data_IF_326380735746
#
_entry.id   IF_326380735746
#
_cell.length_a   1.000
_cell.length_b   1.000
_cell.length_c   1.000
_cell.angle_alpha   90.00
_cell.angle_beta   90.00
_cell.angle_gamma   90.00
#
_symmetry.space_group_name_H-M   'P 1'
#
loop_
_entity.id
_entity.type
_entity.pdbx_description
1 polymer ?
#
# COMPACT_ATOMS: atom_id res chain seq x y z
N UNK A 1 -22.27 25.95 17.87
CA UNK A 1 -21.08 24.62 17.81
C UNK A 1 -22.31 23.45 17.73
N UNK A 2 -21.25 22.17 17.13
CA UNK A 2 -21.00 21.36 16.12
C UNK A 2 -22.06 21.41 15.53
N UNK A 3 -20.68 21.23 14.15
CA UNK A 3 -21.05 21.01 12.76
C UNK A 3 -20.34 19.31 12.69
N UNK A 4 -21.59 18.75 12.81
CA UNK A 4 -21.84 17.18 12.39
C UNK A 4 -21.80 17.18 11.02
N UNK A 5 -20.94 16.81 10.36
CA UNK A 5 -20.43 16.33 9.24
C UNK A 5 -19.64 15.13 9.38
N UNK A 6 -20.07 14.23 9.69
CA UNK A 6 -19.13 13.06 9.52
C UNK A 6 -19.60 12.07 8.16
N UNK A 7 -18.43 12.32 7.39
CA UNK A 7 -18.38 11.51 6.71
C UNK A 7 -18.73 9.82 6.92
N UNK A 8 -20.61 9.36 6.57
CA UNK A 8 -20.71 8.36 6.55
C UNK A 8 -20.43 7.08 5.98
N UNK A 9 -19.37 6.09 6.74
CA UNK A 9 -19.13 5.44 6.14
C UNK A 9 -20.30 4.44 5.06
N UNK A 10 -21.30 4.98 4.46
CA UNK A 10 -22.50 4.02 3.38
C UNK A 10 -22.36 5.00 2.26
N UNK A 11 -21.53 5.40 1.78
CA UNK A 11 -21.21 6.24 -0.10
C UNK A 11 -21.60 5.03 -0.80
N UNK A 12 -22.97 4.97 -1.67
CA UNK A 12 -23.24 4.20 -2.74
C UNK A 12 -21.89 4.40 -3.63
N UNK A 13 -21.32 5.28 -3.54
CA UNK A 13 -19.86 5.38 -4.37
C UNK A 13 -18.98 5.03 -4.46
N UNK A 14 -18.59 3.87 -3.25
CA UNK A 14 -17.87 2.49 -3.34
C UNK A 14 -17.81 1.53 -4.35
N UNK A 15 -16.82 1.93 -5.34
CA UNK A 15 -16.91 1.57 -6.74
C UNK A 15 -16.23 0.46 -6.16
N UNK A 16 -16.90 -1.03 -6.13
CA UNK A 16 -15.99 -2.25 -5.90
C UNK A 16 -14.73 -2.00 -7.42
N UNK A 17 -13.40 -1.96 -6.77
CA UNK A 17 -12.09 -2.21 -7.56
C UNK A 17 -11.95 -3.28 -7.51
N UNK A 18 -12.35 -4.38 -8.36
CA UNK A 18 -11.81 -5.20 -8.68
C UNK A 18 -9.92 -5.46 -8.72
N UNK A 19 -9.26 -6.07 -7.55
CA UNK A 19 -7.87 -5.75 -7.74
C UNK A 19 -7.22 -6.48 -8.76
N UNK A 20 -5.86 -6.14 -8.88
CA UNK A 20 -5.08 -6.75 -10.03
C UNK A 20 -3.73 -7.58 -9.27
N UNK A 21 -3.53 -8.32 -9.92
CA UNK A 21 -2.95 -9.63 -9.72
C UNK A 21 -1.21 -9.21 -10.11
N UNK A 22 -0.86 -8.66 -10.94
CA UNK A 22 0.42 -8.41 -11.79
C UNK A 22 0.87 -6.65 -11.69
N UNK A 23 2.13 -6.47 -11.96
CA UNK A 23 2.51 -4.98 -11.80
C UNK A 23 2.69 -4.71 -13.57
N UNK A 24 2.54 -3.62 -13.72
CA UNK A 24 2.38 -3.11 -14.94
C UNK A 24 2.21 -1.12 -15.19
N UNK A 25 2.84 -0.63 -15.64
CA UNK A 25 2.60 0.67 -15.91
C UNK A 25 1.36 0.89 -16.34
N UNK A 26 0.75 0.77 -17.18
CA UNK A 26 -0.47 0.88 -18.01
C UNK A 26 -1.70 0.17 -17.09
N UNK A 27 -1.77 0.00 -16.05
CA UNK A 27 -2.60 -0.32 -15.20
C UNK A 27 -3.30 0.72 -14.87
N UNK A 28 -4.25 1.06 -15.05
CA UNK A 28 -5.58 2.14 -14.92
C UNK A 28 -5.54 2.62 -13.14
N UNK A 29 -5.21 3.44 -12.85
CA UNK A 29 -5.52 3.67 -11.69
C UNK A 29 -6.66 4.17 -11.09
N UNK A 30 -7.01 3.41 -10.19
CA UNK A 30 -8.38 2.93 -9.29
C UNK A 30 -8.83 4.63 -8.15
N UNK A 31 -7.62 5.44 -7.97
CA UNK A 31 -8.33 6.43 -7.24
C UNK A 31 -6.43 7.39 -7.43
N UNK A 32 -7.00 8.99 -7.42
CA UNK A 32 -5.83 9.58 -7.27
C UNK A 32 -5.54 9.89 -5.80
N UNK A 33 -4.29 10.27 -5.34
CA UNK A 33 -3.85 10.88 -4.22
C UNK A 33 -2.88 11.98 -4.20
N UNK A 34 -3.42 13.05 -3.77
CA UNK A 34 -1.93 14.50 -4.05
C UNK A 34 -1.08 14.04 -2.88
N UNK A 35 -0.30 14.77 -2.93
CA UNK A 35 0.91 15.24 -1.65
C UNK A 35 0.59 15.23 -0.20
N UNK A 36 0.76 14.70 1.00
CA UNK A 36 0.12 14.86 2.12
C UNK A 36 -1.32 14.52 2.63
N UNK A 37 -2.03 13.85 1.14
CA UNK A 37 -3.47 13.07 1.19
C UNK A 37 -3.16 12.06 1.72
N UNK A 38 -4.60 11.73 2.71
CA UNK A 38 -4.88 10.34 2.78
C UNK A 38 -5.88 9.70 2.28
N UNK A 39 -5.63 8.42 2.30
CA UNK A 39 -6.54 7.40 1.26
C UNK A 39 -6.93 6.12 2.31
N UNK A 40 -8.16 5.74 2.66
CA UNK A 40 -8.58 3.90 2.72
C UNK A 40 -8.53 3.21 1.70
N UNK A 41 -7.69 1.98 1.26
CA UNK A 41 -8.23 1.07 0.67
C UNK A 41 -8.31 -0.13 1.15
N UNK A 42 -9.56 -0.74 0.54
CA UNK A 42 -9.95 -1.95 0.75
C UNK A 42 -9.48 -3.11 0.09
N UNK A 43 -8.96 -4.08 0.85
CA UNK A 43 -8.22 -5.26 0.20
C UNK A 43 -8.27 -6.47 0.57
N UNK A 44 -8.98 -7.25 -0.89
CA UNK A 44 -8.90 -8.48 -0.84
C UNK A 44 -8.10 -9.41 -0.58
N UNK A 45 -8.38 -11.36 -0.29
CA UNK A 45 -7.64 -11.95 -0.44
C UNK A 45 -7.86 -12.58 -1.90
N UNK A 46 -6.68 -13.19 -1.91
CA UNK A 46 -6.30 -14.23 -3.32
C UNK A 46 -7.38 -15.20 -3.07
N UNK A 47 -7.86 -16.17 -4.03
CA UNK A 47 -7.95 -17.32 -3.91
C UNK A 47 -7.00 -18.61 -4.08
N UNK A 48 -7.10 -19.67 -3.25
CA UNK A 48 -5.85 -20.66 -3.32
C UNK A 48 -5.31 -21.13 -4.63
N UNK A 49 -4.19 -20.96 -4.82
CA UNK A 49 -3.57 -21.11 -6.19
C UNK A 49 -3.06 -19.68 -7.06
N UNK A 50 -4.15 -18.51 -6.99
CA UNK A 50 -3.55 -17.30 -7.38
C UNK A 50 -2.45 -16.71 -6.93
N UNK A 51 -2.21 -15.52 -7.98
CA UNK A 51 -1.01 -14.73 -7.27
C UNK A 51 -2.02 -14.14 -6.64
N UNK A 52 -0.98 -13.53 -5.48
CA UNK A 52 -1.42 -12.23 -4.37
C UNK A 52 -2.36 -11.05 -5.64
N UNK A 53 -3.19 -10.93 -4.40
CA UNK A 53 -4.20 -9.85 -4.98
C UNK A 53 -4.05 -8.30 -4.46
N UNK A 54 -3.32 -7.56 -5.02
CA UNK A 54 -3.36 -5.91 -4.75
C UNK A 54 -4.48 -5.25 -4.98
N UNK A 55 -4.69 -4.52 -4.06
CA UNK A 55 -5.83 -2.93 -4.20
C UNK A 55 -4.59 -2.06 -4.83
N UNK A 56 -5.32 -1.67 -5.28
CA UNK A 56 -4.35 0.03 -6.39
C UNK A 56 -4.84 -0.99 -7.84
N UNK A 57 -4.03 0.34 -8.69
CA UNK A 57 -3.04 1.30 -8.32
C UNK A 57 -3.36 2.66 -7.73
N UNK A 58 -2.84 3.02 -6.73
CA UNK A 58 -3.77 4.77 -6.40
C UNK A 58 -2.60 5.18 -7.05
N UNK A 59 -3.03 6.45 -8.05
CA UNK A 59 -1.93 7.23 -8.75
C UNK A 59 -1.47 8.76 -8.07
N UNK A 60 -0.64 8.73 -7.27
CA UNK A 60 -0.17 9.96 -6.72
C UNK A 60 0.23 11.47 -7.68
N UNK A 61 -0.35 12.32 -7.42
CA UNK A 61 -0.68 13.56 -8.26
C UNK A 61 0.66 13.87 -8.67
N UNK A 62 1.12 13.79 -9.78
CA UNK A 62 2.42 15.01 -9.64
C UNK A 62 3.65 13.73 -10.05
N UNK A 63 3.25 13.11 -9.16
CA UNK A 63 4.83 12.36 -9.19
C UNK A 63 5.20 11.56 -10.59
N UNK A 64 6.97 11.62 -11.19
CA UNK A 64 7.57 11.05 -12.05
C UNK A 64 8.24 10.29 -11.42
N UNK A 65 9.23 9.80 -12.78
CA UNK A 65 10.14 8.55 -12.48
C UNK A 65 11.54 9.66 -11.52
N UNK A 66 12.16 9.38 -10.35
CA UNK A 66 13.42 9.66 -10.23
C UNK A 66 12.90 10.48 -9.03
N UNK A 67 11.51 10.91 -8.49
CA UNK A 67 10.96 11.09 -7.16
C UNK A 67 10.73 9.92 -6.42
N UNK A 68 10.96 10.15 -5.20
CA UNK A 68 10.35 9.28 -3.72
C UNK A 68 9.16 9.72 -3.82
N UNK A 69 7.75 8.73 -3.10
CA UNK A 69 7.35 8.68 -2.56
C UNK A 69 7.64 7.85 -0.87
N UNK A 70 6.91 8.93 0.44
CA UNK A 70 6.86 8.34 1.66
C UNK A 70 5.36 8.27 2.10
N UNK A 71 5.48 6.72 2.09
CA UNK A 71 4.05 6.17 2.62
C UNK A 71 4.24 6.02 3.94
N UNK A 72 3.29 6.34 5.26
CA UNK A 72 2.56 6.51 5.60
C UNK A 72 1.52 5.26 6.35
N UNK A 73 1.76 4.52 7.03
CA UNK A 73 0.81 3.44 7.40
C UNK A 73 0.02 4.04 8.35
N UNK A 74 -1.24 4.51 8.05
CA UNK A 74 -1.64 5.64 9.24
C UNK A 74 -3.01 4.12 10.67
N UNK A 75 -3.53 3.28 9.71
CA UNK A 75 -4.40 2.20 10.60
C UNK A 75 -4.66 0.66 9.41
N UNK A 76 -4.65 -0.09 10.07
CA UNK A 76 -4.93 -0.99 9.37
C UNK A 76 -6.17 -2.32 10.13
N UNK A 77 -7.06 -2.70 9.45
CA UNK A 77 -8.21 -3.20 10.23
C UNK A 77 -8.81 -4.79 9.78
N UNK A 78 -9.63 -5.39 10.11
CA UNK A 78 -10.01 -6.93 9.38
C UNK A 78 -11.39 -6.14 8.53
N UNK A 79 -12.05 -6.99 7.69
CA UNK A 79 -13.04 -6.26 6.50
C UNK A 79 -14.47 -6.14 7.80
N UNK A 80 -14.95 -7.12 8.45
CA UNK A 80 -15.45 -7.39 9.88
C UNK A 80 -15.39 -6.55 10.61
N UNK A 81 -14.65 -5.90 11.02
CA UNK A 81 -14.06 -4.89 12.24
C UNK A 81 -13.59 -3.31 12.07
N UNK A 82 -12.80 -2.97 13.88
CA UNK A 82 -12.03 -2.04 14.30
C UNK A 82 -10.57 -1.97 13.43
N UNK A 83 -9.74 -1.41 14.13
CA UNK A 83 -8.55 -0.84 13.47
C UNK A 83 -7.78 -2.66 14.58
N UNK A 84 -6.61 -3.03 14.16
CA UNK A 84 -6.07 -4.11 14.57
C UNK A 84 -4.18 -3.52 14.22
N UNK A 85 -3.77 -3.39 15.66
CA UNK A 85 -2.95 -2.79 15.69
C UNK A 85 -1.20 -3.57 15.29
N UNK A 86 -1.42 -4.88 15.04
CA UNK A 86 -0.24 -5.87 14.39
C UNK A 86 -0.87 -5.97 13.41
N UNK A 87 -1.62 -5.32 12.62
CA UNK A 87 -2.32 -5.40 11.05
C UNK A 87 -1.20 -4.82 10.60
N UNK A 88 -0.72 -5.29 9.45
CA UNK A 88 0.03 -4.95 8.44
C UNK A 88 0.17 -5.37 6.72
N UNK A 89 0.64 -5.15 5.98
CA UNK A 89 0.48 -5.52 4.67
C UNK A 89 1.92 -6.55 4.22
N UNK A 90 1.78 -7.65 4.11
CA UNK A 90 2.49 -8.41 2.96
C UNK A 90 2.92 -8.39 2.17
N UNK A 91 2.56 -6.94 1.63
CA UNK A 91 3.44 -6.45 0.23
C UNK A 91 2.60 -5.10 0.21
N UNK A 92 3.65 -4.36 -0.51
CA UNK A 92 3.19 -2.86 -0.93
C UNK A 92 4.43 -2.17 -2.09
N UNK A 93 4.06 -1.65 -2.49
CA UNK A 93 5.37 -0.81 -3.93
C UNK A 93 4.33 0.15 -4.98
N UNK A 94 5.31 0.35 -5.70
CA UNK A 94 5.02 0.85 -7.20
C UNK A 94 4.70 -0.14 -8.30
N UNK A 95 4.27 0.33 -9.46
CA UNK A 95 4.72 -0.13 -10.24
C UNK A 95 5.95 -0.35 -11.40
N UNK A 96 6.84 -1.07 -12.04
CA UNK A 96 7.91 -1.15 -12.19
C UNK A 96 8.03 -0.53 -13.84
N UNK A 97 9.01 0.13 -14.46
CA UNK A 97 8.90 0.40 -15.92
C UNK A 97 8.89 -0.88 -16.84
N UNK A 98 7.88 -1.39 -17.00
CA UNK A 98 8.35 -3.34 -17.61
C UNK A 98 7.33 -3.03 -18.36
N UNK A 99 8.22 -3.83 -19.39
CA UNK A 99 7.18 -4.21 -21.19
C UNK A 99 6.14 -4.89 -20.88
N UNK A 100 6.23 -5.64 -20.03
CA UNK A 100 5.41 -7.05 -19.72
C UNK A 100 4.97 -6.91 -18.14
N UNK A 101 3.49 -7.16 -17.61
CA UNK A 101 3.14 -7.68 -16.56
C UNK A 101 4.24 -8.50 -15.84
N UNK A 102 4.59 -8.04 -14.53
CA UNK A 102 5.42 -8.52 -13.75
C UNK A 102 4.05 -9.17 -12.47
N UNK A 103 4.03 -10.83 -12.27
CA UNK A 103 3.16 -11.32 -11.19
C UNK A 103 3.46 -10.93 -9.85
N UNK A 104 2.61 -10.79 -8.97
CA UNK A 104 2.61 -9.75 -8.02
C UNK A 104 3.56 -9.93 -7.02
N UNK A 105 3.75 -11.33 -6.60
CA UNK A 105 4.50 -12.18 -5.83
C UNK A 105 6.05 -12.18 -6.52
N UNK A 106 6.68 -11.90 -7.82
CA UNK A 106 7.41 -11.88 -8.80
C UNK A 106 8.61 -11.10 -8.06
N UNK A 107 8.32 -9.76 -7.34
CA UNK A 107 8.74 -8.68 -7.21
C UNK A 107 9.93 -8.26 -6.00
N UNK A 108 10.27 -9.70 -5.83
CA UNK A 108 11.22 -9.47 -4.23
C UNK A 108 11.51 -8.46 -3.55
N UNK A 109 12.92 -8.16 -3.58
CA UNK A 109 13.17 -6.90 -2.69
C UNK A 109 12.90 -5.11 -3.35
N UNK A 110 12.47 -5.69 -4.42
CA UNK A 110 11.81 -3.93 -5.40
C UNK A 110 10.60 -3.39 -4.84
N UNK A 111 9.95 -4.19 -3.92
CA UNK A 111 8.96 -3.80 -3.09
C UNK A 111 8.95 -3.91 -1.98
N UNK A 112 8.16 -3.11 -0.91
CA UNK A 112 7.94 -3.68 0.64
C UNK A 112 7.89 -4.83 0.51
N UNK A 113 8.25 -5.77 1.66
CA UNK A 113 7.34 -7.35 1.91
C UNK A 113 7.91 -7.13 3.40
N UNK A 114 6.70 -7.76 4.32
CA UNK A 114 6.52 -8.07 5.73
C UNK A 114 7.30 -8.91 5.89
N UNK A 115 8.10 -10.05 5.68
CA UNK A 115 9.05 -10.87 5.71
C UNK A 115 10.50 -9.96 5.90
N UNK A 116 10.66 -8.52 5.37
CA UNK A 116 11.89 -8.26 5.79
C UNK A 116 11.39 -7.41 7.17
N UNK A 117 10.18 -6.38 7.31
CA UNK A 117 9.85 -6.10 8.26
C UNK A 117 8.24 -5.81 7.94
N UNK A 118 7.79 -5.84 9.03
CA UNK A 118 6.23 -5.58 9.29
C UNK A 118 6.17 -4.12 8.85
N UNK A 119 5.15 -3.63 8.34
CA UNK A 119 4.54 -2.61 7.81
C UNK A 119 3.16 -1.88 8.77
N UNK A 120 3.34 -2.22 9.93
CA UNK A 120 2.19 -1.91 10.99
C UNK A 120 1.57 -0.50 11.18
N UNK A 121 0.44 0.24 11.58
CA UNK A 121 0.34 1.02 11.77
C UNK A 121 1.30 2.14 12.59
N UNK A 122 1.80 3.80 11.96
CA UNK A 122 2.96 4.24 12.45
C UNK A 122 4.17 3.95 11.94
N UNK A 123 4.30 2.72 10.72
CA UNK A 123 4.95 2.71 10.15
C UNK A 123 5.11 3.51 8.84
N UNK A 124 6.58 3.90 7.96
CA UNK A 124 6.36 4.58 6.97
C UNK A 124 7.56 3.68 5.84
N UNK A 125 7.00 3.56 4.57
CA UNK A 125 8.10 2.76 3.62
C UNK A 125 8.26 4.12 3.04
N UNK A 126 9.82 4.37 2.12
CA UNK A 126 10.09 5.11 1.05
C UNK A 126 10.31 4.64 -0.41
N UNK A 127 9.45 4.83 -0.81
CA UNK A 127 9.46 4.02 -2.79
C UNK A 127 9.69 4.75 -3.56
N UNK A 128 11.07 4.30 -4.16
CA UNK A 128 11.72 5.00 -5.36
C UNK A 128 10.35 5.15 -6.66
N UNK A 129 9.91 6.52 -7.05
CA UNK A 129 8.79 6.41 -8.03
C UNK A 129 10.02 6.32 -9.28
N UNK A 130 9.46 5.06 -9.85
CA UNK A 130 10.07 4.49 -11.56
C UNK A 130 9.00 4.73 -13.22
N UNK A 131 7.90 5.04 -12.40
CA UNK A 131 6.88 5.24 -13.77
C UNK A 131 6.06 6.38 -13.35
N UNK A 132 5.19 7.33 -14.41
CA UNK A 132 4.18 8.43 -14.14
C UNK A 132 3.51 8.11 -13.13
N UNK A 133 2.78 8.68 -12.00
CA UNK A 133 2.00 8.73 -10.94
C UNK A 133 2.52 7.75 -10.07
N UNK A 134 3.56 6.78 -9.77
CA UNK A 134 3.95 5.73 -8.56
C UNK A 134 3.41 4.88 -9.12
N UNK A 135 1.88 3.98 -9.47
CA UNK A 135 0.70 3.62 -9.33
C UNK A 135 1.14 2.45 -8.02
N UNK A 136 1.00 3.45 -7.04
CA UNK A 136 1.23 2.72 -5.65
C UNK A 136 -0.18 1.63 -5.00
N UNK A 137 0.41 0.10 -5.15
CA UNK A 137 -0.59 -0.81 -4.79
C UNK A 137 0.07 -1.73 -3.57
N UNK A 138 -0.62 -1.86 -2.60
CA UNK A 138 -0.88 -3.15 -1.43
C UNK A 138 -1.56 -4.41 -1.33
N UNK A 139 -1.43 -4.72 -0.58
CA UNK A 139 -2.10 -6.48 -0.90
C UNK A 139 -1.60 -7.30 0.79
N UNK A 140 -2.17 -8.53 0.66
CA UNK A 140 -1.86 -9.23 1.56
C UNK A 140 -2.07 -9.68 2.73
N UNK A 141 -3.43 -8.91 2.81
CA UNK A 141 -2.68 -8.69 4.52
C UNK A 141 -3.09 -9.21 5.69
N UNK A 142 -1.66 -8.87 7.04
CA UNK A 142 -1.66 -10.54 7.27
C UNK A 142 -1.99 -9.44 8.68
N UNK A 143 -2.66 -10.35 10.06
CA UNK A 143 -3.26 -10.11 11.23
C UNK A 143 -3.12 -10.96 12.26
N UNK A 144 -1.41 -10.63 12.64
CA UNK A 144 -1.04 -11.44 13.57
C UNK A 144 -1.68 -11.52 15.09
N UNK A 145 -1.44 -12.54 16.22
CA UNK A 145 -1.66 -12.49 17.57
C UNK A 145 -1.36 -11.07 18.35
N UNK A 146 -2.20 -10.51 18.84
CA UNK A 146 -1.09 -9.16 19.61
C UNK A 146 0.20 -9.45 20.46
N UNK A 147 0.97 -8.65 19.79
CA UNK A 147 2.23 -8.74 20.15
C UNK A 147 3.41 -10.16 19.54
N UNK A 148 2.86 -10.53 18.62
CA UNK A 148 3.52 -11.46 17.22
C UNK A 148 3.59 -10.71 16.19
N UNK A 149 4.55 -11.80 15.33
CA UNK A 149 4.89 -11.13 13.97
C UNK A 149 4.43 -12.32 13.32
N UNK A 150 3.61 -12.28 12.01
CA UNK A 150 3.37 -13.33 11.54
C UNK A 150 3.51 -13.10 10.05
N UNK A 151 4.43 -13.23 9.36
CA UNK A 151 3.95 -13.10 7.60
C UNK A 151 4.18 -14.59 6.94
N UNK A 152 3.93 -15.63 7.62
CA UNK A 152 3.48 -17.19 7.28
C UNK A 152 2.37 -17.54 7.34
N UNK A 153 1.35 -16.89 7.83
CA UNK A 153 0.21 -16.65 8.15
C UNK A 153 -0.63 -16.53 6.90
N UNK A 154 -1.82 -16.81 6.75
CA UNK A 154 -2.81 -16.74 5.54
C UNK A 154 -3.43 -15.06 5.58
N UNK A 155 -2.88 -14.82 4.75
CA UNK A 155 -3.74 -13.22 3.79
C UNK A 155 -5.44 -13.45 4.63
N UNK A 156 -5.56 -11.89 4.91
CA UNK A 156 -7.27 -11.94 5.21
C UNK A 156 -7.48 -10.47 4.73
N UNK A 157 -9.21 -10.63 4.22
CA UNK A 157 -9.46 -9.35 3.14
C UNK A 157 -9.56 -8.50 4.35
N UNK A 158 -9.30 -6.92 4.45
CA UNK A 158 -9.39 -6.14 5.39
C UNK A 158 -9.11 -4.29 4.83
N UNK A 159 -8.50 -3.76 5.32
CA UNK A 159 -8.91 -2.59 5.16
C UNK A 159 -7.34 -1.66 5.64
N UNK A 160 -6.75 -0.55 4.80
CA UNK A 160 -5.35 0.02 5.06
C UNK A 160 -5.40 1.51 4.52
N UNK A 161 -5.42 2.46 5.75
CA UNK A 161 -5.36 3.55 5.67
C UNK A 161 -3.67 4.57 5.39
N UNK A 162 -3.68 5.08 4.22
CA UNK A 162 -2.17 5.13 3.74
C UNK A 162 -2.28 6.60 3.52
N UNK A 163 -1.25 7.67 4.12
CA UNK A 163 -0.94 8.83 4.23
C UNK A 163 0.56 8.85 2.66
N UNK A 164 0.15 9.52 2.06
CA UNK A 164 1.29 9.67 1.02
C UNK A 164 2.13 11.26 0.67
N UNK A 165 3.53 11.02 0.91
CA UNK A 165 3.85 12.50 0.26
C UNK A 165 5.14 12.18 -0.29
N UNK A 166 5.04 13.17 -1.61
CA UNK A 166 6.03 13.41 -2.51
C UNK A 166 7.07 14.02 -2.33
N UNK A 167 8.18 13.45 -2.51
CA UNK A 167 9.56 14.45 -2.44
C UNK A 167 10.00 14.29 -3.88
N UNK A 168 10.55 15.58 -4.71
CA UNK A 168 10.94 15.43 -6.10
C UNK A 168 12.36 15.66 -5.63
N UNK A 169 12.78 15.04 -6.96
CA UNK A 169 13.92 14.76 -7.24
C UNK A 169 15.10 13.41 -6.00
N UNK A 170 14.10 12.69 -5.14
CA UNK A 170 14.20 11.82 -3.75
C UNK A 170 14.97 11.04 -4.08
N UNK A 171 15.14 10.29 -5.36
CA UNK A 171 16.00 9.20 -5.79
C UNK A 171 17.77 10.31 -5.90
N UNK A 172 17.39 10.83 -5.97
CA UNK A 172 19.32 11.68 -6.46
C UNK A 172 19.78 12.44 -4.83
N UNK A 173 18.61 13.13 -4.81
CA UNK A 173 19.13 13.78 -3.30
C UNK A 173 19.00 12.99 -2.08
N UNK A 174 18.50 11.69 -2.14
CA UNK A 174 18.49 11.05 -0.39
C UNK A 174 19.48 9.39 -1.02
N UNK A 175 19.50 9.11 -2.08
CA UNK A 175 19.94 8.03 -2.71
C UNK A 175 18.99 6.47 -2.39
N UNK A 176 17.69 6.96 -2.19
CA UNK A 176 16.71 5.97 -2.25
C UNK A 176 16.34 5.12 -3.90
N UNK A 177 17.02 4.33 -3.50
CA UNK A 177 16.82 3.05 -4.92
C UNK A 177 16.50 2.49 -4.81
N UNK A 178 16.19 1.79 -3.76
CA UNK A 178 15.43 0.79 -3.48
C UNK A 178 14.28 0.77 -1.87
N UNK A 179 13.20 0.11 -1.90
CA UNK A 179 12.44 0.34 -0.64
C UNK A 179 13.21 0.25 0.28
N UNK A 180 12.90 1.36 1.36
CA UNK A 180 13.66 1.67 2.45
C UNK A 180 12.39 1.23 3.68
N UNK A 181 12.32 0.41 4.49
CA UNK A 181 11.42 0.46 5.49
C UNK A 181 11.53 1.12 6.79
N UNK A 182 10.35 1.88 7.53
CA UNK A 182 10.97 2.02 8.84
C UNK A 182 9.60 2.01 9.49
N UNK A 183 9.59 0.47 10.47
CA UNK A 183 8.83 -0.16 11.07
C UNK A 183 8.68 1.02 12.15
N UNK A 184 7.02 0.66 12.77
CA UNK A 184 7.47 1.43 14.29
C UNK A 184 8.05 1.27 15.10
N UNK A 185 8.70 2.23 15.41
CA UNK A 185 9.14 2.36 16.73
C UNK A 185 8.91 1.84 18.56
N UNK A 186 7.69 1.66 18.27
CA UNK A 186 6.68 1.33 19.19
C UNK A 186 5.40 0.06 18.83
N UNK A 187 6.06 -1.61 19.19
CA UNK A 187 5.02 -2.52 18.93
C UNK A 187 3.71 -3.16 19.50
#
# INVERSE_FOLDING_TARGET
MSSSTLFGLADPGTRDVPGHDHWHPDIPGVAEVITGGSVRMECRVHEPGENVLLCGPLVVVGAEPGDVIAVDVLAVGRSAGGHDSGGHPGIIGCAPPAPVAVPSGARGRDVGCCAVAPLAAGSRILLPVRVRGAKLSVGDLHFPAPGTYDCDGAARPGWIDLRVNLTRRGVDRFRVTAPMLMPDPTP
#
